data_IF_300055945978
#
_entry.id   IF_300055945978
#
_cell.length_a   1.000
_cell.length_b   1.000
_cell.length_c   1.000
_cell.angle_alpha   90.00
_cell.angle_beta   90.00
_cell.angle_gamma   90.00
#
_symmetry.space_group_name_H-M   'P 1'
#
loop_
_entity.id
_entity.type
_entity.pdbx_description
1 polymer ?
#
# COMPACT_ATOMS: atom_id res chain seq x y z
N UNK A 1 20.20 -1.57 -4.24
CA UNK A 1 19.34 -1.67 -2.89
C UNK A 1 18.12 -2.43 -3.75
N UNK A 2 17.62 -3.67 -3.46
CA UNK A 2 16.48 -4.64 -3.57
C UNK A 2 15.50 -4.40 -3.37
N UNK A 3 14.10 -3.83 -3.46
CA UNK A 3 13.15 -3.92 -2.40
C UNK A 3 12.22 -4.82 -3.01
N UNK A 4 11.51 -5.69 -1.82
CA UNK A 4 10.56 -6.96 -2.23
C UNK A 4 9.01 -6.18 -2.78
N UNK A 5 8.42 -6.48 -3.83
CA UNK A 5 6.95 -6.19 -3.72
C UNK A 5 6.27 -6.08 -3.05
N UNK A 6 5.61 -5.16 -2.14
CA UNK A 6 4.54 -5.32 -1.40
C UNK A 6 3.42 -5.76 -1.48
N UNK A 7 2.89 -5.77 -3.11
CA UNK A 7 1.61 -6.17 -3.26
C UNK A 7 1.67 -7.88 -3.33
N UNK A 8 2.98 -8.47 -3.96
CA UNK A 8 3.28 -9.62 -3.74
C UNK A 8 3.64 -10.36 -2.76
N UNK A 9 3.70 -9.58 -2.05
CA UNK A 9 4.28 -10.32 -0.14
C UNK A 9 2.80 -10.11 0.43
N UNK A 10 1.93 -8.93 0.14
CA UNK A 10 0.09 -9.47 0.78
C UNK A 10 -0.28 -10.30 -0.04
N UNK A 11 -0.08 -11.22 -1.15
CA UNK A 11 -0.02 -12.18 -2.13
C UNK A 11 -0.27 -13.47 -1.44
N UNK A 12 1.41 -13.56 -0.78
CA UNK A 12 1.95 -14.47 -0.33
C UNK A 12 1.52 -15.11 1.02
N UNK A 13 0.81 -13.80 1.92
CA UNK A 13 0.82 -13.80 3.11
C UNK A 13 -0.57 -14.32 3.51
N UNK A 14 -1.55 -13.10 2.27
CA UNK A 14 -3.16 -13.72 2.54
C UNK A 14 -3.22 -15.41 1.90
N UNK A 15 -2.47 -15.93 0.87
CA UNK A 15 -2.56 -16.93 0.03
C UNK A 15 -2.31 -18.21 1.24
N UNK A 16 -1.16 -17.76 2.10
CA UNK A 16 -1.23 -18.69 3.28
C UNK A 16 -2.52 -18.67 3.86
N UNK A 17 -2.73 -18.07 4.25
CA UNK A 17 -4.04 -17.97 5.24
C UNK A 17 -5.21 -18.12 4.25
N UNK A 18 -5.81 -17.81 3.64
CA UNK A 18 -6.95 -18.35 2.64
C UNK A 18 -6.33 -20.26 2.70
N UNK A 19 -5.69 -20.88 2.70
CA UNK A 19 -5.37 -22.07 2.61
C UNK A 19 -6.07 -23.00 3.76
N UNK A 20 -6.53 -22.53 4.97
CA UNK A 20 -7.63 -22.81 5.99
C UNK A 20 -9.05 -22.78 5.90
N UNK A 21 -8.65 -21.72 5.08
CA UNK A 21 -10.87 -21.40 4.92
C UNK A 21 -10.68 -21.61 2.98
N UNK A 22 -10.25 -22.81 2.72
CA UNK A 22 -10.38 -23.17 1.38
C UNK A 22 -11.85 -23.82 1.03
N UNK A 23 -12.23 -24.67 1.77
CA UNK A 23 -13.87 -24.99 2.17
C UNK A 23 -14.72 -24.00 2.41
N UNK A 24 -14.63 -23.17 3.04
CA UNK A 24 -15.69 -21.96 2.99
C UNK A 24 -15.72 -21.25 2.26
N UNK A 25 -14.10 -20.49 1.36
CA UNK A 25 -14.16 -19.98 0.53
C UNK A 25 -15.23 -20.93 -1.04
N UNK A 26 -14.85 -22.04 -1.18
CA UNK A 26 -15.45 -22.94 -2.01
C UNK A 26 -16.62 -23.07 -2.32
N UNK A 27 -17.15 -23.37 -1.09
CA UNK A 27 -18.78 -23.07 -0.09
C UNK A 27 -19.49 -21.99 -0.89
N UNK A 28 -19.26 -20.74 -0.88
CA UNK A 28 -19.56 -19.65 -1.04
C UNK A 28 -19.41 -19.30 -2.38
N UNK A 29 -18.03 -19.65 -2.99
CA UNK A 29 -17.40 -19.73 -4.65
C UNK A 29 -18.64 -20.51 -5.10
N UNK A 30 -18.89 -21.86 -4.93
CA UNK A 30 -20.42 -22.84 -5.76
C UNK A 30 -21.84 -22.35 -5.78
N UNK A 31 -21.76 -21.10 -4.81
CA UNK A 31 -23.07 -20.13 -4.53
C UNK A 31 -23.31 -19.65 -5.24
N UNK A 32 -22.12 -18.49 -5.66
CA UNK A 32 -22.12 -17.58 -6.80
C UNK A 32 -22.11 -18.07 -8.02
N UNK A 33 -21.72 -19.56 -8.22
CA UNK A 33 -21.10 -19.68 -9.30
C UNK A 33 -22.63 -20.14 -10.23
N UNK A 34 -23.52 -20.81 -8.96
CA UNK A 34 -24.80 -21.37 -9.39
C UNK A 34 -25.50 -20.28 -9.63
N UNK A 35 -26.38 -19.14 -8.49
CA UNK A 35 -26.10 -17.81 -9.54
C UNK A 35 -26.01 -17.02 -11.05
N UNK A 36 -24.81 -17.09 -11.11
CA UNK A 36 -24.17 -16.90 -12.67
C UNK A 36 -24.08 -18.05 -13.61
N UNK A 37 -24.19 -19.11 -13.13
CA UNK A 37 -24.61 -20.37 -14.45
C UNK A 37 -25.30 -19.68 -15.67
N UNK A 38 -26.78 -19.28 -14.87
CA UNK A 38 -27.75 -19.04 -16.74
C UNK A 38 -28.60 -17.66 -16.20
N UNK A 39 -28.75 -17.21 -16.60
CA UNK A 39 -29.70 -16.02 -16.61
C UNK A 39 -31.36 -16.31 -15.84
N UNK A 40 -31.71 -17.33 -15.86
CA UNK A 40 -32.95 -17.70 -15.45
C UNK A 40 -32.36 -18.15 -13.38
N UNK A 41 -31.61 -18.93 -13.52
CA UNK A 41 -31.11 -18.68 -11.82
C UNK A 41 -30.66 -17.38 -11.47
N UNK A 42 -29.83 -16.65 -12.06
CA UNK A 42 -29.55 -15.13 -11.80
C UNK A 42 -31.30 -14.18 -11.38
N UNK A 43 -32.21 -14.48 -12.24
CA UNK A 43 -33.85 -13.62 -12.23
C UNK A 43 -34.36 -14.40 -11.19
N UNK A 44 -33.98 -15.66 -10.51
CA UNK A 44 -35.25 -16.44 -9.58
C UNK A 44 -33.70 -15.52 -8.30
N UNK A 45 -32.22 -15.44 -8.15
CA UNK A 45 -31.65 -14.79 -7.11
C UNK A 45 -32.13 -13.99 -6.90
N UNK A 46 -32.65 -12.75 -7.85
CA UNK A 46 -33.20 -11.52 -7.92
C UNK A 46 -34.74 -11.73 -6.98
N UNK A 47 -35.74 -12.51 -7.34
CA UNK A 47 -36.67 -12.74 -6.54
C UNK A 47 -36.57 -12.66 -5.13
N UNK A 48 -35.33 -13.58 -4.84
CA UNK A 48 -34.97 -13.85 -3.41
C UNK A 48 -34.39 -12.75 -2.77
N UNK A 49 -33.72 -11.79 -3.49
CA UNK A 49 -33.16 -10.37 -2.79
C UNK A 49 -34.36 -9.28 -2.60
N UNK A 50 -35.01 -9.40 -3.77
CA UNK A 50 -36.60 -8.47 -3.69
C UNK A 50 -37.38 -8.88 -2.54
N UNK A 51 -37.75 -10.26 -2.48
CA UNK A 51 -38.37 -10.55 -0.62
C UNK A 51 -38.20 -10.45 0.12
N UNK A 52 -36.39 -11.00 0.17
CA UNK A 52 -35.67 -10.76 1.25
C UNK A 52 -35.54 -9.22 2.26
N UNK A 53 -36.12 -8.33 0.67
CA UNK A 53 -35.93 -6.51 1.21
C UNK A 53 -34.55 -5.83 1.41
N UNK A 54 -33.53 -6.46 0.87
CA UNK A 54 -32.26 -6.65 0.69
C UNK A 54 -31.92 -4.81 -0.13
N UNK A 55 -31.57 -4.07 0.99
CA UNK A 55 -31.36 -2.78 0.32
C UNK A 55 -30.33 -2.50 -0.84
N UNK A 56 -28.93 -3.73 -0.64
CA UNK A 56 -27.99 -3.67 -1.65
C UNK A 56 -28.88 -3.75 -2.92
N UNK A 57 -28.61 -2.40 -4.06
CA UNK A 57 -28.61 -2.75 -5.39
C UNK A 57 -27.58 -3.71 -6.32
N UNK A 58 -26.70 -4.01 -5.60
CA UNK A 58 -25.51 -5.27 -6.42
C UNK A 58 -25.62 -6.23 -6.52
N UNK A 59 -24.84 -7.14 -7.17
CA UNK A 59 -24.81 -8.53 -7.33
C UNK A 59 -23.75 -9.25 -6.84
N UNK A 60 -23.75 -10.17 -6.96
CA UNK A 60 -22.59 -11.16 -6.62
C UNK A 60 -22.12 -11.04 -7.84
N UNK A 61 -20.50 -11.03 -7.44
CA UNK A 61 -19.49 -11.29 -8.47
C UNK A 61 -18.44 -12.86 -7.94
N UNK A 62 -18.31 -13.34 -9.54
CA UNK A 62 -17.58 -14.53 -9.36
C UNK A 62 -15.81 -14.08 -9.22
N UNK A 63 -15.00 -14.86 -8.18
CA UNK A 63 -13.97 -14.27 -8.33
C UNK A 63 -12.93 -15.32 -9.58
N UNK A 64 -11.49 -14.75 -9.41
CA UNK A 64 -10.44 -15.35 -10.15
C UNK A 64 -9.93 -16.42 -9.45
N UNK A 65 -9.51 -17.48 -8.87
CA UNK A 65 -9.47 -18.80 -7.49
C UNK A 65 -7.61 -18.09 -7.76
N UNK A 66 -6.80 -17.51 -8.43
CA UNK A 66 -5.47 -17.26 -8.76
C UNK A 66 -5.22 -16.02 -8.10
N UNK A 67 -6.24 -15.11 -8.17
CA UNK A 67 -5.78 -13.83 -7.53
C UNK A 67 -6.76 -13.47 -6.37
N UNK A 68 -6.47 -13.74 -4.45
CA UNK A 68 -6.63 -13.13 -4.00
C UNK A 68 -8.03 -11.83 -3.35
N UNK A 69 -7.84 -10.85 -4.18
CA UNK A 69 -8.03 -9.58 -4.27
C UNK A 69 -9.55 -9.82 -4.98
N UNK A 70 -9.89 -11.00 -5.89
CA UNK A 70 -11.24 -11.21 -6.44
C UNK A 70 -11.93 -12.28 -5.60
N UNK A 71 -11.20 -13.05 -4.95
CA UNK A 71 -11.73 -13.83 -3.36
C UNK A 71 -12.08 -12.88 -2.21
N UNK A 72 -11.72 -11.60 -2.48
CA UNK A 72 -12.24 -11.08 -1.32
C UNK A 72 -12.99 -10.34 -1.75
N UNK A 73 -13.10 -9.69 -2.97
CA UNK A 73 -14.32 -9.18 -3.87
C UNK A 73 -15.56 -10.17 -3.38
N UNK A 74 -15.66 -11.23 -4.46
CA UNK A 74 -16.55 -12.26 -4.14
C UNK A 74 -17.07 -12.30 -2.65
N UNK A 75 -16.56 -12.48 -1.78
CA UNK A 75 -16.69 -12.89 -0.41
C UNK A 75 -17.69 -11.74 0.11
N UNK A 76 -17.01 -10.67 0.08
CA UNK A 76 -17.41 -9.12 0.46
C UNK A 76 -19.08 -8.76 -0.33
N UNK A 77 -18.94 -9.34 -1.65
CA UNK A 77 -19.96 -9.25 -2.40
C UNK A 77 -21.35 -9.98 -1.54
N UNK A 78 -21.09 -11.15 -1.47
CA UNK A 78 -21.92 -12.60 -1.26
C UNK A 78 -22.41 -12.04 -0.07
N UNK A 79 -21.81 -12.09 0.83
CA UNK A 79 -21.79 -12.03 2.47
C UNK A 79 -22.93 -10.54 2.36
N UNK A 80 -23.49 -9.96 1.72
CA UNK A 80 -24.39 -8.73 1.41
C UNK A 80 -25.75 -9.43 1.43
N UNK A 81 -25.73 -10.86 0.31
CA UNK A 81 -26.79 -11.48 -0.12
C UNK A 81 -27.28 -12.54 0.90
N UNK A 82 -26.35 -13.06 2.10
CA UNK A 82 -26.51 -14.38 2.44
C UNK A 82 -27.86 -14.90 3.12
N UNK A 83 -29.07 -13.87 3.40
CA UNK A 83 -30.74 -13.96 3.53
C UNK A 83 -31.08 -14.79 1.99
N UNK A 84 -30.93 -14.19 1.04
CA UNK A 84 -31.30 -14.44 -0.54
C UNK A 84 -30.82 -15.68 -0.96
N UNK A 85 -30.01 -16.36 -0.53
CA UNK A 85 -28.86 -17.76 -0.86
C UNK A 85 -29.55 -19.09 0.33
N UNK A 86 -30.31 -17.86 1.94
CA UNK A 86 -31.19 -19.08 2.51
C UNK A 86 -32.29 -19.42 1.78
N UNK A 87 -32.69 -18.12 1.29
CA UNK A 87 -33.97 -18.43 0.62
C UNK A 87 -34.00 -19.05 -0.57
N UNK A 88 -33.17 -19.32 -1.20
CA UNK A 88 -33.06 -20.06 -2.62
C UNK A 88 -33.00 -21.82 -2.10
N UNK A 89 -32.45 -21.91 -0.71
CA UNK A 89 -32.34 -23.40 -0.59
C UNK A 89 -33.23 -23.72 -0.03
N UNK A 90 -34.51 -22.94 0.91
CA UNK A 90 -35.63 -23.49 1.01
C UNK A 90 -36.62 -23.42 -0.08
N UNK A 91 -36.33 -23.08 -1.35
CA UNK A 91 -37.39 -22.72 -2.58
C UNK A 91 -36.64 -24.31 -3.42
N UNK A 92 -37.75 -25.25 -3.46
CA UNK A 92 -37.23 -26.83 -4.29
C UNK A 92 -37.36 -26.58 -5.49
N UNK A 93 -37.78 -25.34 -5.78
CA UNK A 93 -38.17 -25.68 -7.82
C UNK A 93 -36.68 -24.43 -8.27
N UNK A 94 -36.03 -23.85 -8.02
CA UNK A 94 -34.72 -23.59 -7.68
C UNK A 94 -33.50 -24.21 -8.36
N UNK A 95 -33.58 -25.26 -7.63
CA UNK A 95 -32.78 -26.26 -7.80
C UNK A 95 -31.66 -26.21 -7.58
N UNK A 96 -31.10 -25.14 -6.46
CA UNK A 96 -30.47 -24.82 -5.57
C UNK A 96 -29.34 -26.37 -4.38
N UNK A 97 -30.39 -26.66 -4.06
CA UNK A 97 -30.15 -27.34 -3.46
C UNK A 97 -29.85 -28.72 -3.83
N UNK A 98 -30.17 -28.84 -5.00
CA UNK A 98 -30.11 -30.32 -6.07
C UNK A 98 -28.46 -29.79 -6.62
N UNK A 99 -27.57 -28.72 -6.85
CA UNK A 99 -26.44 -28.56 -7.60
C UNK A 99 -25.26 -28.81 -6.99
N UNK A 100 -25.90 -28.97 -5.09
CA UNK A 100 -24.78 -29.29 -4.18
C UNK A 100 -24.49 -30.77 -4.20
N UNK A 101 -25.73 -31.44 -5.02
CA UNK A 101 -26.08 -33.09 -5.10
C UNK A 101 -25.04 -33.70 -5.96
N UNK A 102 -24.91 -32.76 -7.02
CA UNK A 102 -24.28 -33.14 -8.45
C UNK A 102 -22.49 -32.98 -8.20
N UNK A 103 -21.91 -33.61 -8.94
CA UNK A 103 -20.39 -33.98 -8.88
C UNK A 103 -19.37 -32.21 -9.15
N UNK A 104 -18.50 -31.99 -8.42
CA UNK A 104 -17.78 -31.08 -8.69
C UNK A 104 -17.12 -31.15 -10.15
N UNK A 105 -16.92 -30.04 -10.55
CA UNK A 105 -16.55 -30.00 -12.40
C UNK A 105 -15.05 -29.50 -12.66
N UNK A 106 -14.12 -30.51 -13.34
CA UNK A 106 -12.83 -30.35 -13.34
C UNK A 106 -12.73 -29.68 -14.93
N UNK A 107 -11.78 -29.09 -15.45
CA UNK A 107 -11.32 -28.94 -16.49
C UNK A 107 -10.56 -30.18 -17.16
N UNK A 108 -11.49 -30.93 -18.51
CA UNK A 108 -10.51 -31.84 -19.29
C UNK A 108 -9.37 -31.52 -19.74
N UNK A 109 -8.61 -32.02 -20.85
CA UNK A 109 -7.53 -31.83 -21.23
C UNK A 109 -7.48 -30.62 -22.86
N UNK A 110 -8.79 -30.42 -22.58
CA UNK A 110 -9.48 -30.03 -23.90
C UNK A 110 -9.82 -28.76 -23.50
N UNK A 111 -9.92 -28.26 -22.58
CA UNK A 111 -10.03 -27.35 -21.82
C UNK A 111 -11.89 -26.90 -21.28
N UNK A 112 -12.56 -27.80 -21.70
CA UNK A 112 -14.13 -28.17 -21.03
C UNK A 112 -14.31 -28.18 -19.99
N UNK A 113 -15.06 -27.63 -19.68
CA UNK A 113 -16.11 -27.82 -18.17
C UNK A 113 -16.80 -29.24 -17.87
N UNK A 114 -16.20 -30.32 -17.57
CA UNK A 114 -16.76 -31.56 -17.14
C UNK A 114 -17.01 -31.96 -15.84
N UNK A 115 -17.80 -32.79 -15.13
CA UNK A 115 -18.05 -33.85 -14.13
C UNK A 115 -16.88 -34.56 -13.79
N UNK A 116 -16.29 -33.71 -12.16
CA UNK A 116 -15.29 -34.52 -11.61
C UNK A 116 -15.14 -35.91 -11.86
N UNK A 117 -13.68 -36.84 -12.08
CA UNK A 117 -13.63 -38.26 -11.89
C UNK A 117 -14.28 -38.78 -10.71
N UNK A 118 -13.88 -38.03 -9.81
CA UNK A 118 -13.63 -38.29 -8.39
C UNK A 118 -15.45 -38.38 -7.69
N UNK A 119 -16.47 -37.87 -8.67
CA UNK A 119 -17.31 -37.68 -8.23
C UNK A 119 -18.04 -37.18 -6.89
N UNK A 120 -17.12 -36.52 -6.15
CA UNK A 120 -17.60 -35.79 -4.93
C UNK A 120 -18.14 -35.23 -5.27
N UNK A 121 -19.36 -34.39 -4.39
CA UNK A 121 -20.31 -33.54 -4.57
C UNK A 121 -19.73 -32.69 -3.93
N UNK A 122 -20.43 -31.22 -4.86
CA UNK A 122 -20.04 -29.90 -4.39
C UNK A 122 -19.98 -29.44 -3.29
N UNK A 123 -18.50 -28.97 -2.48
CA UNK A 123 -18.81 -28.31 -1.71
C UNK A 123 -19.99 -27.36 -1.46
N UNK A 124 -21.48 -27.03 -0.44
CA UNK A 124 -22.14 -26.22 0.21
C UNK A 124 -23.47 -27.24 -0.15
N UNK A 125 -24.86 -26.47 -0.11
CA UNK A 125 -24.71 -24.83 0.33
C UNK A 125 -23.73 -24.38 1.17
N UNK A 126 -23.56 -22.81 1.80
CA UNK A 126 -22.90 -22.58 3.23
C UNK A 126 -23.58 -22.72 4.13
N UNK A 127 -23.05 -23.14 5.26
CA UNK A 127 -23.54 -23.64 6.46
C UNK A 127 -23.68 -22.13 7.05
N UNK A 128 -24.48 -22.11 8.29
CA UNK A 128 -24.68 -20.66 9.02
C UNK A 128 -23.27 -20.48 9.85
N UNK A 129 -22.42 -21.46 10.43
CA UNK A 129 -21.27 -21.47 10.56
C UNK A 129 -20.20 -21.13 9.74
N UNK A 130 -20.17 -21.32 8.11
CA UNK A 130 -19.46 -21.11 7.65
C UNK A 130 -19.61 -19.09 7.12
N UNK A 131 -20.47 -18.72 7.42
CA UNK A 131 -20.42 -17.50 6.69
C UNK A 131 -20.29 -16.79 7.26
N UNK A 132 -20.74 -16.97 8.87
CA UNK A 132 -19.94 -16.52 10.37
C UNK A 132 -18.43 -16.36 10.12
N UNK A 133 -17.61 -17.04 9.86
CA UNK A 133 -16.56 -17.73 9.70
C UNK A 133 -15.66 -16.60 8.36
N UNK A 134 -16.77 -16.85 7.22
CA UNK A 134 -16.50 -15.61 6.07
C UNK A 134 -16.46 -14.26 6.47
N UNK A 135 -17.12 -13.95 7.10
CA UNK A 135 -17.71 -12.67 7.76
C UNK A 135 -16.51 -12.40 8.08
N UNK A 136 -15.76 -12.81 9.66
CA UNK A 136 -14.59 -12.46 10.43
C UNK A 136 -13.58 -12.36 9.48
N UNK A 137 -13.38 -13.06 8.97
CA UNK A 137 -12.67 -13.40 7.48
C UNK A 137 -12.45 -12.34 6.70
N UNK A 138 -13.67 -11.66 6.29
CA UNK A 138 -13.73 -10.79 5.34
C UNK A 138 -13.06 -9.02 5.85
N UNK A 139 -13.45 -8.91 7.28
CA UNK A 139 -13.31 -8.04 7.92
C UNK A 139 -11.79 -7.87 8.41
N UNK A 140 -11.25 -9.01 8.53
CA UNK A 140 -9.66 -8.89 8.62
C UNK A 140 -8.98 -9.09 7.31
N UNK A 141 -9.04 -9.26 6.31
CA UNK A 141 -8.84 -9.42 5.00
C UNK A 141 -8.34 -8.39 4.43
N UNK A 142 -9.80 -6.66 4.53
CA UNK A 142 -9.54 -5.54 4.34
C UNK A 142 -9.06 -4.88 4.11
N UNK A 143 -8.13 -5.16 5.86
CA UNK A 143 -6.77 -3.74 5.14
C UNK A 143 -5.54 -4.30 4.38
N UNK A 144 -5.27 -5.75 4.13
CA UNK A 144 -4.51 -6.26 3.29
C UNK A 144 -5.14 -6.12 1.58
N UNK A 145 -6.59 -5.80 1.36
CA UNK A 145 -6.82 -5.07 0.53
C UNK A 145 -6.69 -4.00 0.05
N UNK A 146 -7.30 -3.17 0.63
CA UNK A 146 -6.70 -1.55 0.72
C UNK A 146 -5.28 -1.44 0.71
N UNK A 147 -4.45 -2.01 1.32
CA UNK A 147 -3.01 -1.83 1.30
C UNK A 147 -2.94 -2.34 0.08
N UNK A 148 -2.99 -3.12 -1.02
CA UNK A 148 -2.74 -4.00 -1.85
C UNK A 148 -3.16 -2.62 -2.98
N UNK A 149 -4.59 -2.94 -3.06
CA UNK A 149 -4.80 -1.12 -3.83
C UNK A 149 -3.85 -0.40 -3.97
N UNK A 150 -3.78 0.37 -2.61
CA UNK A 150 -2.72 1.17 -2.40
C UNK A 150 -1.30 0.99 -3.14
N UNK A 151 -0.43 0.37 -3.15
CA UNK A 151 0.79 0.06 -3.67
C UNK A 151 0.20 -0.46 -4.53
N UNK A 152 -0.64 -1.22 -5.35
CA UNK A 152 -0.65 -1.22 -6.90
C UNK A 152 -0.68 -0.21 -7.62
N UNK A 153 -0.70 0.98 -7.08
CA UNK A 153 -1.20 2.17 -7.72
C UNK A 153 0.22 2.44 -8.64
N UNK A 154 -0.12 2.66 -10.12
CA UNK A 154 0.85 2.98 -11.20
C UNK A 154 1.37 4.00 -11.35
N UNK A 155 0.39 5.53 -11.02
CA UNK A 155 0.51 6.44 -11.38
C UNK A 155 0.78 7.45 -10.10
N UNK A 156 1.53 7.56 -9.03
CA UNK A 156 1.83 8.00 -7.88
C UNK A 156 2.60 7.00 -7.11
N UNK A 157 3.92 8.01 -6.13
CA UNK A 157 4.61 7.01 -5.87
C UNK A 157 3.86 6.72 -4.58
N UNK A 158 4.27 5.32 -3.97
CA UNK A 158 4.03 4.86 -2.84
C UNK A 158 4.68 4.05 -1.98
N UNK A 159 6.11 4.27 -2.04
CA UNK A 159 7.53 3.88 -1.01
C UNK A 159 7.33 4.99 0.42
N UNK A 160 6.35 6.12 0.22
CA UNK A 160 6.30 6.95 1.00
C UNK A 160 5.73 6.78 2.06
N UNK A 161 4.49 5.89 1.72
CA UNK A 161 3.54 5.08 2.87
C UNK A 161 3.81 3.97 2.99
N UNK A 162 4.38 2.98 2.50
CA UNK A 162 4.48 1.75 2.10
C UNK A 162 5.13 1.27 3.66
N UNK A 163 5.70 1.83 4.67
CA UNK A 163 6.05 2.07 5.97
C UNK A 163 4.84 1.39 6.90
N UNK A 164 4.28 2.49 6.79
CA UNK A 164 2.69 2.42 7.20
C UNK A 164 1.77 1.60 6.75
N UNK A 165 1.94 1.08 5.64
CA UNK A 165 1.25 -0.08 5.12
C UNK A 165 2.20 -1.35 6.12
N UNK A 166 3.27 -1.84 5.73
CA UNK A 166 3.68 -2.55 6.64
C UNK A 166 3.45 -2.97 8.27
N UNK A 167 3.60 -1.78 8.47
CA UNK A 167 2.34 -1.44 10.49
C UNK A 167 1.46 -2.11 10.56
N UNK A 168 0.52 -1.15 9.34
CA UNK A 168 -0.89 -1.63 9.12
C UNK A 168 -1.28 -3.05 9.41
N UNK A 169 -0.41 -3.70 8.43
CA UNK A 169 -0.73 -5.35 7.94
C UNK A 169 -0.19 -6.14 9.37
N UNK A 170 0.96 -5.60 10.20
CA UNK A 170 1.40 -5.98 11.09
C UNK A 170 0.54 -6.30 12.70
N UNK A 171 -0.16 -4.80 12.59
CA UNK A 171 -1.05 -4.57 13.39
C UNK A 171 -2.22 -5.51 13.61
N UNK A 172 -2.66 -5.59 12.11
CA UNK A 172 -4.13 -6.42 11.68
C UNK A 172 -3.44 -8.11 12.20
N UNK A 173 -2.76 -8.52 11.77
CA UNK A 173 -2.02 -9.78 12.31
C UNK A 173 -2.07 -10.03 13.69
N UNK A 174 -1.74 -8.85 14.65
CA UNK A 174 -1.55 -8.95 16.15
C UNK A 174 -2.79 -9.12 16.70
N UNK A 175 -3.59 -8.37 16.18
CA UNK A 175 -5.04 -7.94 16.36
C UNK A 175 -5.44 -9.48 16.89
N UNK A 176 -5.76 -10.33 15.67
CA UNK A 176 -6.32 -11.15 15.69
C UNK A 176 -5.63 -12.54 16.46
N UNK A 177 -4.97 -12.19 17.20
CA UNK A 177 -4.34 -12.72 18.45
C UNK A 177 -4.71 -12.51 19.60
N UNK A 178 -5.06 -11.02 19.87
CA UNK A 178 -5.95 -10.33 20.86
C UNK A 178 -7.53 -10.40 20.75
N UNK A 179 -7.75 -9.87 19.82
CA UNK A 179 -9.55 -9.81 19.80
C UNK A 179 -10.79 -10.30 19.12
N UNK A 180 -10.39 -11.70 19.14
CA UNK A 180 -11.53 -12.43 18.65
C UNK A 180 -12.56 -12.69 20.08
N UNK A 181 -13.20 -11.65 20.21
CA UNK A 181 -14.76 -12.56 20.80
C UNK A 181 -15.61 -13.34 19.93
N UNK A 182 -14.45 -14.92 20.26
CA UNK A 182 -14.88 -16.07 19.74
C UNK A 182 -14.82 -17.12 21.01
N UNK A 183 -16.10 -17.85 21.38
CA UNK A 183 -15.92 -18.35 21.87
C UNK A 183 -15.12 -19.32 22.59
N UNK A 184 -14.04 -19.67 23.14
CA UNK A 184 -12.92 -20.07 23.21
C UNK A 184 -13.06 -21.80 23.49
N UNK A 185 -12.19 -22.43 22.73
CA UNK A 185 -12.54 -23.88 22.29
C UNK A 185 -12.87 -23.63 20.85
N UNK A 186 -13.71 -23.20 20.51
CA UNK A 186 -14.71 -23.21 18.97
C UNK A 186 -13.82 -23.70 18.09
N UNK A 187 -14.52 -24.80 16.93
CA UNK A 187 -13.54 -24.69 15.87
C UNK A 187 -13.20 -23.52 14.92
N UNK A 188 -13.66 -22.36 15.29
CA UNK A 188 -13.30 -20.96 14.54
C UNK A 188 -12.44 -20.55 14.81
N UNK A 189 -12.18 -20.45 16.45
CA UNK A 189 -10.63 -19.89 16.79
C UNK A 189 -9.55 -20.92 16.69
N UNK A 190 -9.58 -21.87 16.33
CA UNK A 190 -8.55 -23.22 16.29
C UNK A 190 -8.14 -22.73 14.68
N UNK A 191 -9.57 -22.67 14.04
CA UNK A 191 -8.84 -22.03 12.16
C UNK A 191 -8.22 -20.81 12.60
N UNK A 192 -8.70 -19.46 13.09
CA UNK A 192 -8.08 -18.44 12.91
C UNK A 192 -6.80 -17.95 13.44
N UNK A 193 -6.83 -19.17 14.90
CA UNK A 193 -5.10 -19.18 15.78
C UNK A 193 -4.32 -19.84 14.79
N UNK A 194 -4.35 -20.73 13.71
CA UNK A 194 -3.41 -21.93 12.63
C UNK A 194 -3.03 -20.59 11.59
N UNK A 195 -4.40 -20.08 11.21
CA UNK A 195 -4.33 -18.80 10.29
C UNK A 195 -3.37 -17.72 9.99
N UNK A 196 -3.51 -16.82 11.97
CA UNK A 196 -3.07 -16.22 12.14
C UNK A 196 -1.67 -16.33 12.32
N UNK A 197 -1.27 -17.40 12.98
CA UNK A 197 0.45 -18.30 12.92
C UNK A 197 0.83 -18.57 11.72
N UNK A 198 0.15 -18.57 10.73
CA UNK A 198 0.52 -19.01 9.09
C UNK A 198 1.11 -17.87 8.82
N UNK A 199 0.24 -17.02 8.55
CA UNK A 199 -0.01 -14.82 7.71
C UNK A 199 1.09 -14.78 8.74
N UNK A 200 1.18 -14.72 9.94
CA UNK A 200 2.48 -14.16 10.64
C UNK A 200 3.87 -14.74 10.26
N UNK A 201 4.30 -15.89 10.31
CA UNK A 201 4.97 -16.76 9.98
C UNK A 201 5.69 -16.14 8.26
N UNK A 202 4.69 -15.92 7.55
CA UNK A 202 5.09 -15.24 6.19
C UNK A 202 5.23 -13.96 6.05
N UNK A 203 4.42 -12.98 6.98
CA UNK A 203 5.38 -11.76 7.52
C UNK A 203 6.35 -11.54 7.89
N UNK A 204 6.69 -12.26 8.88
CA UNK A 204 8.23 -12.36 8.81
C UNK A 204 9.32 -12.86 8.38
N UNK A 205 8.84 -13.69 7.30
CA UNK A 205 9.61 -14.10 6.44
C UNK A 205 10.34 -13.39 5.14
N UNK A 206 9.09 -12.24 5.01
CA UNK A 206 9.07 -11.68 4.28
C UNK A 206 9.67 -10.02 3.90
N UNK A 207 9.15 -9.41 5.51
CA UNK A 207 9.68 -8.35 5.77
C UNK A 207 10.50 -8.22 6.78
N UNK A 208 11.31 -9.24 7.74
CA UNK A 208 11.97 -9.26 8.53
C UNK A 208 10.91 -8.53 9.78
N UNK A 209 12.42 -8.88 10.36
CA UNK A 209 12.36 -7.47 11.68
C UNK A 209 12.49 -6.14 10.78
N UNK A 210 11.36 -5.03 11.55
CA UNK A 210 12.45 -3.60 11.58
C UNK A 210 13.28 -2.95 11.28
N UNK A 211 14.29 -3.91 11.83
CA UNK A 211 16.07 -3.91 11.85
C UNK A 211 16.42 -4.24 10.25
N UNK A 212 15.79 -4.81 9.86
CA UNK A 212 15.87 -5.97 8.32
C UNK A 212 15.32 -5.38 7.36
N UNK A 213 14.58 -4.51 7.81
CA UNK A 213 13.69 -3.51 6.27
C UNK A 213 15.05 -2.39 5.89
N UNK A 214 14.73 -3.27 4.50
CA UNK A 214 15.19 -2.01 3.13
C UNK A 214 15.31 -0.94 4.07
N UNK A 215 16.33 0.19 3.70
CA UNK A 215 16.51 1.34 4.17
C UNK A 215 16.03 2.50 2.96
N UNK A 216 15.04 1.79 2.14
CA UNK A 216 15.14 2.52 1.24
C UNK A 216 13.55 2.63 1.35
N UNK A 217 12.86 1.96 1.85
CA UNK A 217 11.42 1.98 2.37
C UNK A 217 11.22 2.89 3.31
N UNK A 218 12.06 3.48 4.55
CA UNK A 218 12.84 4.49 5.46
C UNK A 218 12.45 5.68 4.52
N UNK A 219 13.59 5.84 3.07
CA UNK A 219 14.10 6.22 2.83
C UNK A 219 12.65 7.45 2.16
N UNK A 220 11.60 6.66 1.45
CA UNK A 220 10.77 7.44 0.92
C UNK A 220 9.81 8.04 1.90
N UNK A 221 9.49 7.89 3.10
CA UNK A 221 8.82 8.04 4.24
C UNK A 221 9.92 9.18 4.82
N UNK A 222 10.80 9.47 4.84
CA UNK A 222 11.81 10.34 5.32
C UNK A 222 11.58 11.37 4.36
N UNK A 223 11.88 11.37 2.97
CA UNK A 223 11.33 12.42 1.51
C UNK A 223 10.45 12.87 1.69
N UNK A 224 8.79 12.62 2.52
CA UNK A 224 8.05 13.06 2.77
C UNK A 224 8.09 14.57 3.60
N UNK A 225 8.32 15.31 3.28
CA UNK A 225 8.34 16.60 3.99
C UNK A 225 6.77 16.83 5.40
N UNK A 226 5.46 15.87 5.14
CA UNK A 226 4.83 15.68 6.32
C UNK A 226 4.80 14.36 7.53
N UNK A 227 6.20 14.03 6.83
CA UNK A 227 6.91 12.77 8.06
C UNK A 227 8.47 13.28 8.61
N UNK A 228 9.17 12.60 8.06
CA UNK A 228 10.71 13.40 7.68
C UNK A 228 11.19 12.27 8.92
N UNK A 229 12.71 12.16 9.13
CA UNK A 229 13.06 11.29 10.18
C UNK A 229 12.36 11.32 10.87
N UNK A 230 12.23 12.08 12.02
CA UNK A 230 10.90 12.51 13.45
C UNK A 230 10.15 11.43 13.45
N UNK A 231 9.07 11.30 12.21
CA UNK A 231 8.06 10.49 12.11
C UNK A 231 8.35 9.26 12.31
N UNK A 232 9.82 8.30 11.75
CA UNK A 232 10.32 7.63 11.58
C UNK A 232 10.39 7.26 13.24
N UNK A 233 11.36 7.92 14.03
CA UNK A 233 11.60 7.34 15.37
C UNK A 233 9.95 7.48 16.54
N UNK A 234 9.39 8.40 16.28
CA UNK A 234 7.99 8.75 16.37
C UNK A 234 7.24 7.28 16.14
N UNK A 235 7.45 6.52 15.07
CA UNK A 235 6.49 5.23 15.33
C UNK A 235 6.87 4.17 15.65
N UNK A 236 8.55 4.01 15.19
CA UNK A 236 9.60 2.93 16.30
C UNK A 236 8.91 3.00 17.82
N UNK A 237 8.95 4.38 18.21
CA UNK A 237 9.12 4.14 19.84
C UNK A 237 7.61 4.16 20.16
N UNK A 238 6.51 3.96 19.34
CA UNK A 238 5.05 4.08 19.65
C UNK A 238 4.79 2.56 19.44
N UNK A 239 5.38 1.82 18.42
CA UNK A 239 5.11 0.14 18.72
C UNK A 239 6.18 -0.52 19.74
N UNK A 240 6.54 0.21 20.37
CA UNK A 240 7.01 -0.35 21.81
C UNK A 240 8.40 -0.96 21.58
N UNK A 241 9.33 -0.35 20.59
CA UNK A 241 10.87 -1.02 20.16
C UNK A 241 11.41 0.08 21.05
N UNK A 242 12.48 -0.90 21.85
CA UNK A 242 13.76 -0.43 22.81
C UNK A 242 14.39 0.99 22.57
N UNK A 243 14.50 1.78 23.23
CA UNK A 243 14.96 3.44 23.31
C UNK A 243 16.86 3.38 22.59
N UNK A 244 17.44 2.43 22.26
CA UNK A 244 18.79 2.29 21.61
C UNK A 244 18.73 1.56 20.85
N UNK A 245 17.86 0.99 20.37
CA UNK A 245 17.44 0.31 18.71
C UNK A 245 17.05 1.50 18.31
N UNK A 246 16.17 2.29 18.68
CA UNK A 246 15.35 3.14 18.11
C UNK A 246 16.19 4.59 17.41
N UNK A 247 17.14 4.89 18.61
CA UNK A 247 17.91 5.99 18.10
C UNK A 247 19.28 4.82 17.21
N UNK A 248 19.77 3.55 17.62
CA UNK A 248 20.42 3.29 16.11
C UNK A 248 19.81 3.43 15.08
N UNK A 249 18.66 2.87 14.76
CA UNK A 249 18.43 2.77 13.74
C UNK A 249 17.58 4.42 13.04
N UNK A 250 17.39 5.06 13.78
CA UNK A 250 17.38 6.59 13.23
C UNK A 250 18.60 6.96 13.23
N UNK A 251 19.85 6.61 13.91
CA UNK A 251 21.71 7.35 13.01
C UNK A 251 22.13 6.58 11.71
N UNK A 252 21.37 5.09 11.64
CA UNK A 252 21.76 4.68 10.40
C UNK A 252 20.73 5.29 9.33
N UNK A 253 19.46 5.58 9.50
CA UNK A 253 18.37 6.53 8.44
C UNK A 253 19.48 7.44 7.84
N UNK A 254 19.63 8.46 9.03
CA UNK A 254 20.49 9.45 8.94
C UNK A 254 21.60 10.02 8.22
N UNK A 255 22.70 8.63 8.24
CA UNK A 255 23.63 8.04 7.38
C UNK A 255 23.68 7.68 6.10
N UNK A 256 22.33 7.06 6.33
CA UNK A 256 22.43 6.72 4.56
C UNK A 256 21.93 7.68 3.65
N UNK A 257 21.07 8.19 4.24
CA UNK A 257 20.16 9.78 3.78
C UNK A 257 21.37 11.16 3.51
N UNK A 258 22.03 10.93 4.18
CA UNK A 258 24.03 11.76 4.06
C UNK A 258 24.32 11.19 2.91
N UNK A 259 24.87 10.05 2.89
CA UNK A 259 25.48 9.28 2.17
C UNK A 259 25.07 9.19 0.36
N UNK A 260 23.49 8.94 0.33
CA UNK A 260 23.06 9.48 -0.89
C UNK A 260 23.06 10.68 -1.18
N UNK A 261 23.22 11.93 -0.35
CA UNK A 261 23.26 13.11 -0.59
C UNK A 261 24.77 13.12 -1.25
N UNK A 262 25.69 12.82 -0.77
CA UNK A 262 27.07 13.08 -1.28
C UNK A 262 27.28 12.09 -2.82
N UNK A 263 26.18 11.18 -3.01
CA UNK A 263 26.79 10.40 -4.26
C UNK A 263 25.43 11.32 -5.25
N UNK A 264 24.64 12.27 -4.91
CA UNK A 264 24.34 13.13 -5.91
C UNK A 264 24.94 14.78 -6.16
N UNK A 265 25.78 14.84 -4.77
CA UNK A 265 26.95 15.42 -4.69
C UNK A 265 27.28 16.39 -5.92
N UNK A 266 27.61 17.43 -6.66
CA UNK A 266 28.69 18.05 -7.02
C UNK A 266 30.18 17.59 -6.96
N UNK A 267 30.57 16.06 -7.56
CA UNK A 267 32.18 15.67 -7.33
C UNK A 267 32.84 17.12 -7.74
N UNK A 268 33.30 17.55 -6.86
CA UNK A 268 34.46 19.15 -6.92
C UNK A 268 35.32 18.92 -7.79
N UNK A 269 34.86 18.88 -9.02
CA UNK A 269 36.51 19.39 -10.08
C UNK A 269 37.48 19.85 -9.03
N UNK A 270 38.62 19.64 -8.87
CA UNK A 270 39.82 20.61 -8.29
C UNK A 270 39.82 21.54 -8.76
N UNK A 271 39.01 22.58 -8.76
CA UNK A 271 39.30 24.08 -8.99
C UNK A 271 40.58 24.06 -9.80
N UNK A 272 40.32 24.16 -11.39
CA UNK A 272 41.46 24.49 -12.12
C UNK A 272 41.69 26.43 -12.10
N UNK A 273 42.51 26.43 -11.44
CA UNK A 273 42.88 28.08 -10.88
C UNK A 273 42.36 28.94 -12.26
N UNK A 274 41.27 29.45 -11.96
CA UNK A 274 40.85 30.24 -12.68
C UNK A 274 41.42 31.23 -13.03
N UNK A 275 42.36 31.36 -14.11
CA UNK A 275 43.33 32.05 -14.90
C UNK A 275 42.44 33.14 -15.20
N UNK A 276 42.86 34.22 -14.96
CA UNK A 276 42.18 35.75 -15.36
C UNK A 276 42.56 35.19 -16.97
N UNK A 277 41.05 35.27 -17.72
CA UNK A 277 41.17 35.45 -19.10
C UNK A 277 40.27 36.66 -19.59
N UNK A 278 40.87 37.79 -19.80
CA UNK A 278 40.67 38.48 -20.38
C UNK A 278 39.78 38.58 -21.62
N UNK A 279 38.52 38.47 -21.62
CA UNK A 279 37.68 38.67 -22.43
C UNK A 279 37.35 39.89 -23.19
N UNK A 280 38.55 40.88 -23.90
CA UNK A 280 38.49 41.38 -24.98
C UNK A 280 37.24 41.15 -25.66
N UNK A 281 35.90 42.17 -25.70
CA UNK A 281 34.45 42.15 -26.36
C UNK A 281 34.94 42.99 -27.39
N UNK A 282 35.03 42.49 -28.54
CA UNK A 282 35.13 43.09 -29.71
C UNK A 282 33.29 43.96 -29.52
N UNK A 283 32.79 45.08 -29.93
CA UNK A 283 31.85 46.06 -29.72
C UNK A 283 31.04 45.61 -30.97
N UNK A 284 29.64 45.41 -31.21
CA UNK A 284 28.42 46.10 -32.19
C UNK A 284 27.23 46.25 -31.55
N UNK A 285 27.44 47.59 -31.86
CA UNK A 285 26.51 48.44 -31.33
C UNK A 285 25.09 48.28 -31.47
N UNK A 286 23.75 48.27 -30.78
CA UNK A 286 22.93 48.60 -30.80
C UNK A 286 22.34 49.05 -29.63
N UNK A 287 21.53 50.58 -29.96
CA UNK A 287 21.18 51.95 -29.43
C UNK A 287 19.19 51.40 -29.03
N UNK A 288 19.52 51.06 -27.52
CA UNK A 288 18.46 51.92 -26.53
C UNK A 288 18.85 51.96 -25.62
N UNK A 289 18.32 53.21 -25.14
CA UNK A 289 18.38 54.59 -23.81
C UNK A 289 17.82 53.20 -22.59
N UNK A 290 18.74 53.43 -21.53
CA UNK A 290 17.98 53.24 -20.43
C UNK A 290 19.24 53.46 -19.26
N UNK A 291 19.76 54.89 -19.17
CA UNK A 291 20.09 55.53 -17.98
C UNK A 291 19.68 55.31 -16.94
N UNK A 292 19.35 54.17 -16.14
CA UNK A 292 19.39 54.15 -14.33
C UNK A 292 19.66 52.61 -14.04
N UNK A 293 20.38 51.25 -14.33
CA UNK A 293 20.77 50.15 -14.31
C UNK A 293 21.75 50.24 -13.14
N UNK A 294 22.79 50.77 -13.29
CA UNK A 294 24.30 50.33 -12.58
C UNK A 294 24.21 51.21 -11.19
N UNK A 295 22.89 52.00 -10.49
CA UNK A 295 22.86 52.20 -9.13
C UNK A 295 22.18 50.98 -8.83
N UNK A 296 21.32 50.41 -9.02
CA UNK A 296 20.15 49.38 -8.65
C UNK A 296 21.19 48.39 -8.82
N UNK A 297 21.77 47.56 -9.84
CA UNK A 297 22.49 46.60 -9.62
C UNK A 297 24.18 46.58 -8.74
N UNK A 298 24.47 47.96 -8.72
CA UNK A 298 25.31 48.23 -7.63
C UNK A 298 24.24 47.96 -5.92
N UNK A 299 23.46 48.15 -5.50
CA UNK A 299 23.21 47.53 -4.49
C UNK A 299 22.94 46.36 -4.57
N UNK A 300 22.36 45.94 -5.27
CA UNK A 300 21.74 44.28 -5.47
C UNK A 300 23.04 43.58 -5.11
N UNK A 301 24.06 43.90 -5.71
CA UNK A 301 25.80 43.06 -5.56
C UNK A 301 26.23 43.72 -4.11
N UNK A 302 26.11 44.54 -3.84
CA UNK A 302 26.33 45.01 -2.17
C UNK A 302 25.39 43.99 -1.08
N UNK A 303 24.25 44.18 -1.66
CA UNK A 303 23.32 43.18 -0.58
C UNK A 303 23.61 41.50 -1.03
N UNK A 304 23.91 41.50 -2.20
CA UNK A 304 24.88 39.73 -2.57
C UNK A 304 25.94 39.48 -1.59
N UNK A 305 26.77 40.52 -1.34
CA UNK A 305 27.93 40.04 -0.42
C UNK A 305 27.94 40.09 0.94
N UNK A 306 26.48 41.22 1.59
CA UNK A 306 26.03 40.62 2.50
C UNK A 306 25.60 39.74 2.54
N UNK A 307 24.52 39.04 2.04
CA UNK A 307 24.65 37.60 1.82
C UNK A 307 25.44 36.43 2.27
N UNK A 308 26.15 37.02 1.05
CA UNK A 308 27.19 35.68 1.31
C UNK A 308 28.36 35.67 2.39
N UNK A 309 28.13 37.07 2.95
CA UNK A 309 29.28 36.86 4.50
C UNK A 309 28.27 36.41 5.33
N UNK A 310 26.98 36.58 5.48
CA UNK A 310 26.18 35.98 6.54
C UNK A 310 25.71 34.31 6.47
N UNK A 311 25.74 34.06 4.89
CA UNK A 311 25.41 32.62 4.77
C UNK A 311 26.66 31.61 4.63
N UNK A 312 27.88 32.63 4.87
CA UNK A 312 28.80 31.71 5.17
C UNK A 312 29.27 31.21 7.00
N UNK A 313 28.16 31.78 7.62
CA UNK A 313 28.00 31.56 9.27
C UNK A 313 26.85 30.02 9.16
N UNK A 314 25.76 30.18 8.12
CA UNK A 314 24.62 29.27 8.20
C UNK A 314 24.62 28.15 7.10
N UNK A 315 25.47 27.57 6.74
CA UNK A 315 25.50 26.53 5.69
C UNK A 315 25.04 25.61 6.78
N UNK A 316 23.70 25.49 7.01
CA UNK A 316 23.26 24.56 7.63
C UNK A 316 23.56 23.05 6.55
N UNK A 317 23.66 21.91 6.79
CA UNK A 317 23.97 21.24 5.27
C UNK A 317 22.45 20.97 4.84
N UNK A 318 22.59 20.85 3.45
CA UNK A 318 20.85 20.82 2.52
C UNK A 318 19.67 19.60 3.65
N UNK A 319 20.81 18.64 3.85
CA UNK A 319 20.11 17.62 5.00
C UNK A 319 19.32 17.91 6.30
N UNK A 320 20.05 18.68 6.83
CA UNK A 320 19.96 19.64 8.41
C UNK A 320 18.69 20.50 8.03
N UNK A 321 18.90 21.19 7.26
CA UNK A 321 18.04 22.30 6.69
C UNK A 321 16.79 21.51 6.37
N UNK A 322 16.93 20.20 5.80
CA UNK A 322 15.42 20.00 5.56
C UNK A 322 15.05 19.11 6.92
N UNK A 323 15.92 18.63 7.15
CA UNK A 323 15.21 17.88 8.72
C UNK A 323 14.51 18.81 9.71
N UNK A 324 15.45 19.84 10.00
CA UNK A 324 14.77 20.88 11.21
C UNK A 324 13.47 21.68 10.93
N UNK A 325 13.53 21.93 9.10
CA UNK A 325 12.72 22.68 8.88
C UNK A 325 11.06 22.17 9.08
N UNK A 326 9.95 23.02 9.54
CA UNK A 326 8.76 22.54 10.10
C UNK A 326 7.90 21.35 9.11
N UNK A 327 7.26 20.51 9.25
CA UNK A 327 6.39 19.91 8.91
C UNK A 327 5.52 20.30 7.78
N UNK A 328 5.24 20.00 6.75
CA UNK A 328 3.75 20.24 6.29
C UNK A 328 2.52 19.26 6.67
N UNK A 329 1.68 20.23 6.76
CA UNK A 329 0.12 19.51 7.22
C UNK A 329 -0.53 19.62 6.23
N UNK A 330 -1.46 18.54 5.99
CA UNK A 330 -2.52 18.76 5.29
C UNK A 330 -3.64 18.23 6.23
N UNK A 331 -5.34 19.23 5.37
CA UNK A 331 -6.31 18.94 5.47
C UNK A 331 -6.80 17.27 4.91
N UNK A 332 -6.34 16.09 5.18
CA UNK A 332 -6.82 15.24 4.44
C UNK A 332 -8.01 15.00 4.16
N UNK A 333 -8.67 15.36 5.12
CA UNK A 333 -10.38 15.07 5.34
C UNK A 333 -10.98 15.96 4.13
N UNK A 334 -10.13 15.78 3.29
CA UNK A 334 -10.71 16.25 1.65
C UNK A 334 -10.95 15.76 0.97
N UNK A 335 -10.33 14.71 1.23
CA UNK A 335 -10.02 12.98 -0.30
C UNK A 335 -8.93 13.60 -1.38
N UNK A 336 -8.13 14.63 -0.61
CA UNK A 336 -7.39 14.91 -1.57
C UNK A 336 -5.85 14.67 -0.95
N UNK A 337 -5.03 13.36 -1.58
CA UNK A 337 -3.85 13.02 -1.75
C UNK A 337 -2.99 13.96 -1.63
N UNK A 338 -1.83 14.21 -1.00
CA UNK A 338 -0.16 15.06 -0.62
C UNK A 338 0.22 14.57 -1.87
N UNK A 339 0.21 16.19 -2.66
CA UNK A 339 1.13 16.07 -4.40
C UNK A 339 2.09 15.96 -3.94
N UNK A 340 2.77 14.98 -3.43
CA UNK A 340 4.57 14.67 -2.61
C UNK A 340 5.45 15.08 -4.11
N UNK A 341 5.53 15.00 -5.45
CA UNK A 341 5.55 14.93 -5.97
C UNK A 341 6.33 16.43 -6.59
N UNK A 342 4.42 17.26 -6.54
CA UNK A 342 4.51 18.53 -6.77
C UNK A 342 5.48 19.56 -6.05
N UNK A 343 4.97 18.70 -4.82
CA UNK A 343 5.54 19.51 -2.89
C UNK A 343 7.41 19.85 -3.58
N UNK A 344 7.83 18.87 -3.80
CA UNK A 344 9.41 18.69 -4.18
C UNK A 344 9.67 19.27 -5.73
N UNK A 345 8.52 19.54 -6.57
CA UNK A 345 8.73 20.41 -7.94
C UNK A 345 8.94 21.62 -7.30
N UNK A 346 7.77 22.03 -6.56
CA UNK A 346 7.88 23.61 -6.33
C UNK A 346 9.09 24.55 -4.80
N UNK A 347 9.16 23.21 -4.08
CA UNK A 347 10.37 23.80 -3.04
C UNK A 347 11.71 22.87 -3.18
N UNK A 348 12.27 22.59 -4.57
CA UNK A 348 13.30 22.02 -5.07
C UNK A 348 14.51 23.00 -5.15
N UNK A 349 14.37 24.10 -5.44
CA UNK A 349 15.24 25.13 -5.56
C UNK A 349 15.57 25.76 -3.95
N UNK A 350 15.12 24.98 -2.71
CA UNK A 350 15.56 24.85 -1.20
C UNK A 350 16.34 23.91 -0.98
N UNK A 351 16.55 22.94 -1.99
CA UNK A 351 16.81 21.75 -1.48
C UNK A 351 17.19 20.54 -3.02
N UNK A 352 17.99 21.33 -3.34
CA UNK A 352 18.70 20.94 -5.51
C UNK A 352 18.88 19.47 -5.36
N UNK A 353 19.78 19.02 -4.60
CA UNK A 353 20.06 17.38 -3.97
C UNK A 353 19.29 16.83 -3.59
N UNK A 354 18.30 16.94 -2.86
CA UNK A 354 17.47 16.31 -2.12
C UNK A 354 16.51 15.85 -3.03
N UNK A 355 15.77 17.26 -3.92
CA UNK A 355 14.73 16.68 -4.64
C UNK A 355 14.92 15.93 -6.15
N UNK A 356 16.63 15.92 -6.19
CA UNK A 356 16.87 14.80 -7.32
C UNK A 356 16.94 13.75 -6.54
N UNK A 357 17.25 13.13 -5.38
CA UNK A 357 17.08 11.92 -4.85
C UNK A 357 15.76 11.78 -4.41
N UNK A 358 14.76 12.57 -3.99
CA UNK A 358 13.21 12.09 -3.78
C UNK A 358 12.64 12.20 -5.36
N UNK A 359 13.14 12.44 -6.51
CA UNK A 359 12.33 12.05 -8.12
C UNK A 359 12.85 11.00 -8.12
N UNK A 360 13.97 10.34 -7.72
CA UNK A 360 14.53 8.96 -7.95
C UNK A 360 14.18 7.88 -7.08
N UNK A 361 14.12 8.15 -5.76
CA UNK A 361 13.68 7.26 -4.79
C UNK A 361 11.68 7.09 -4.62
N UNK A 362 11.20 8.46 -4.90
CA UNK A 362 9.56 8.43 -5.02
C UNK A 362 9.28 7.79 -6.51
N UNK A 363 9.94 7.27 -7.05
CA UNK A 363 9.55 6.36 -8.59
C UNK A 363 10.16 4.98 -8.33
N UNK A 364 10.31 4.58 -7.27
CA UNK A 364 10.02 2.89 -6.88
C UNK A 364 8.70 2.56 -5.82
#
# INVERSE_FOLDING_TARGET
MHVRCTAHNCNLIVGSGLKRLNRVVLAIRNAVKFVRSSPARLDSFKACVEHEQIPCRGLVVMDVPTRWNSTFLMLEAALKFKAAFARMEEQPDCGFSAYFKEPEEEYDEEGNLVPSKSKRPRVGPPSADEWHKAEVFVQFLRVFYEVTLRVSASNRPTIHTTFHDMLSIESEISKLFIEPKIPPGSDTEKVLSDMTTNMRSKFIKYYGGFRDLNPLVFMGLILDPRFKLRHVTHLLTNEGFELEDVQTKTRELRDVLMSLYEEYAPKETPAKKRGQTEVESSSSQSTVTSTNSRGRQSYINDWRKVVSELDEVVVSHEVDKYLLDPLEFTNEKEGFEFPIMLWWKINGAKYPILQAIAKDVLAV
#
